data_IF_651371127401
#
_entry.id   IF_651371127401
#
_cell.length_a   1.000
_cell.length_b   1.000
_cell.length_c   1.000
_cell.angle_alpha   90.00
_cell.angle_beta   90.00
_cell.angle_gamma   90.00
#
_symmetry.space_group_name_H-M   'P 1'
#
loop_
_entity.id
_entity.type
_entity.pdbx_description
1 polymer ?
#
# COMPACT_ATOMS: atom_id res chain seq x y z
N UNK A 1 -18.26 -34.78 33.05
CA UNK A 1 -18.34 -33.73 34.36
C UNK A 1 -17.40 -33.08 35.27
N UNK A 2 -17.08 -31.92 35.57
CA UNK A 2 -16.14 -31.28 36.48
C UNK A 2 -16.14 -29.46 35.82
N UNK A 3 -16.98 -29.16 36.11
CA UNK A 3 -17.21 -27.62 35.89
C UNK A 3 -17.02 -26.91 37.66
N UNK A 4 -15.56 -25.97 37.28
CA UNK A 4 -15.35 -25.44 38.75
C UNK A 4 -15.34 -23.96 38.17
N UNK A 5 -15.97 -23.12 39.03
CA UNK A 5 -16.35 -21.90 39.12
C UNK A 5 -15.18 -21.10 39.77
N UNK A 6 -14.14 -19.96 39.20
CA UNK A 6 -13.71 -19.45 39.68
C UNK A 6 -14.33 -17.95 40.47
N UNK A 7 -14.36 -18.03 41.62
CA UNK A 7 -15.18 -16.96 42.56
C UNK A 7 -14.18 -15.30 42.41
N UNK A 8 -14.62 -14.32 42.40
CA UNK A 8 -14.47 -12.79 42.41
C UNK A 8 -13.96 -12.71 43.43
N UNK A 9 -12.48 -12.19 44.03
CA UNK A 9 -12.59 -11.96 45.07
C UNK A 9 -12.52 -9.99 45.15
N UNK A 10 -12.79 -9.80 46.73
CA UNK A 10 -13.01 -8.46 46.70
C UNK A 10 -12.24 -7.57 46.53
N UNK A 11 -12.43 -5.95 46.78
CA UNK A 11 -11.36 -5.18 46.43
C UNK A 11 -10.63 -4.66 48.44
N UNK A 12 -9.81 -4.60 48.32
CA UNK A 12 -9.20 -4.33 49.71
C UNK A 12 -9.48 -2.86 50.43
N UNK A 13 -9.92 -2.50 51.34
CA UNK A 13 -10.40 -1.80 52.11
C UNK A 13 -9.87 -0.33 52.10
N UNK A 14 -10.20 0.54 51.83
CA UNK A 14 -9.37 2.54 51.83
C UNK A 14 -9.92 2.47 53.56
N UNK A 15 -8.91 2.70 54.19
CA UNK A 15 -8.69 4.20 55.05
C UNK A 15 -7.15 3.89 55.96
N UNK A 16 -6.21 4.36 56.05
CA UNK A 16 -5.47 5.14 57.44
C UNK A 16 -3.78 5.40 56.84
N UNK A 17 -3.25 5.92 57.63
CA UNK A 17 -3.41 7.44 58.23
C UNK A 17 -2.66 8.83 57.74
N UNK A 18 -2.33 10.05 58.01
CA UNK A 18 -1.63 10.98 57.80
C UNK A 18 -0.41 11.13 58.25
N UNK A 19 0.71 11.28 57.60
CA UNK A 19 1.85 11.53 57.92
C UNK A 19 2.35 12.63 56.87
N UNK A 20 2.87 14.20 57.32
CA UNK A 20 3.30 15.36 56.41
C UNK A 20 4.58 15.28 56.35
N UNK A 21 5.07 15.88 55.52
CA UNK A 21 6.36 16.01 55.00
C UNK A 21 7.65 15.10 54.41
N UNK A 22 7.78 15.35 53.19
CA UNK A 22 8.69 15.86 51.89
C UNK A 22 9.12 15.63 50.68
N UNK A 23 9.10 16.52 50.07
CA UNK A 23 9.99 16.78 48.74
C UNK A 23 9.33 15.63 47.72
N UNK A 24 8.59 16.57 46.69
CA UNK A 24 9.46 16.17 45.18
C UNK A 24 9.02 14.54 44.57
N UNK A 25 7.39 14.25 44.64
CA UNK A 25 7.15 13.72 43.22
C UNK A 25 6.48 14.50 42.26
N UNK A 26 6.84 14.43 40.94
CA UNK A 26 6.71 15.24 39.60
C UNK A 26 5.08 14.37 39.47
N UNK A 27 4.35 14.80 39.53
CA UNK A 27 2.71 14.88 38.61
C UNK A 27 2.69 14.55 37.63
N UNK A 28 3.42 13.61 36.44
CA UNK A 28 2.61 13.70 35.13
C UNK A 28 1.17 13.72 35.20
N UNK A 29 0.87 14.86 35.27
CA UNK A 29 -0.24 15.25 34.41
C UNK A 29 -0.27 14.79 32.97
N UNK A 30 -0.72 13.40 33.18
CA UNK A 30 -2.05 12.54 31.71
C UNK A 30 -2.60 13.61 31.30
N UNK A 31 -2.34 14.63 30.83
CA UNK A 31 -2.94 15.45 29.74
C UNK A 31 -3.80 14.17 28.85
N UNK A 32 -4.79 13.70 29.14
CA UNK A 32 -5.21 13.15 27.70
C UNK A 32 -5.84 14.28 26.92
N UNK A 33 -5.03 14.12 25.37
CA UNK A 33 -5.92 15.24 24.69
C UNK A 33 -7.13 14.63 24.07
N UNK A 34 -8.21 15.46 25.31
CA UNK A 34 -9.53 16.05 24.70
C UNK A 34 -9.41 15.65 23.28
N UNK A 35 -10.24 15.51 22.55
CA UNK A 35 -10.54 15.28 21.38
C UNK A 35 -11.57 16.25 21.36
N UNK A 36 -11.20 17.25 21.37
CA UNK A 36 -12.32 18.47 21.00
C UNK A 36 -12.13 17.91 19.33
N UNK A 37 -13.38 17.66 18.85
CA UNK A 37 -14.14 17.81 17.88
C UNK A 37 -14.63 18.97 18.03
N UNK A 38 -13.74 19.73 18.07
CA UNK A 38 -14.83 21.33 17.38
C UNK A 38 -15.23 20.86 16.27
N UNK A 39 -16.18 20.97 16.28
CA UNK A 39 -16.60 20.71 15.01
C UNK A 39 -16.62 22.00 13.90
N UNK A 40 -15.09 22.17 13.43
CA UNK A 40 -14.13 23.03 12.59
C UNK A 40 -15.63 23.62 11.47
N UNK A 41 -15.86 24.66 11.78
CA UNK A 41 -17.04 24.98 10.94
C UNK A 41 -17.19 24.98 9.29
N UNK A 42 -18.09 24.78 8.90
CA UNK A 42 -18.74 24.50 7.23
C UNK A 42 -18.12 25.71 6.23
N UNK A 43 -16.95 26.06 6.65
CA UNK A 43 -16.55 27.52 5.94
C UNK A 43 -16.23 26.41 4.36
N UNK A 44 -16.58 27.16 3.54
CA UNK A 44 -16.41 26.62 2.22
C UNK A 44 -15.50 26.79 2.01
N UNK A 45 -14.22 25.96 1.72
CA UNK A 45 -12.55 26.14 0.92
C UNK A 45 -12.70 25.29 -0.57
N UNK A 46 -11.70 26.19 -1.16
CA UNK A 46 -11.66 25.76 -2.66
C UNK A 46 -9.95 25.54 -2.80
N UNK A 47 -10.11 24.05 -3.09
CA UNK A 47 -8.60 23.76 -3.64
C UNK A 47 -7.79 24.35 -4.73
N UNK A 48 -6.54 25.30 -4.79
CA UNK A 48 -6.42 26.36 -6.23
C UNK A 48 -5.14 25.53 -6.46
N UNK A 49 -4.17 24.99 -5.68
CA UNK A 49 -3.06 24.29 -6.39
C UNK A 49 -2.59 23.20 -5.35
N UNK A 50 -1.77 22.41 -5.94
CA UNK A 50 -1.94 20.90 -5.50
C UNK A 50 -0.29 21.11 -6.36
N UNK A 51 0.66 20.89 -5.38
CA UNK A 51 2.21 20.89 -5.76
C UNK A 51 2.30 18.97 -5.40
N UNK A 52 2.68 18.66 -6.32
CA UNK A 52 3.39 17.23 -6.28
C UNK A 52 5.09 17.01 -5.96
N UNK A 53 5.30 16.70 -4.80
CA UNK A 53 7.15 16.97 -4.04
C UNK A 53 7.55 15.39 -4.48
N UNK A 54 8.52 15.06 -5.04
CA UNK A 54 9.39 13.71 -4.80
C UNK A 54 9.17 12.52 -5.84
N UNK A 55 8.55 13.42 -7.07
CA UNK A 55 8.58 12.97 -8.35
C UNK A 55 9.69 12.88 -9.37
N UNK A 56 10.49 11.77 -9.77
CA UNK A 56 11.34 11.88 -10.68
C UNK A 56 11.02 10.90 -11.67
N UNK A 57 10.70 9.71 -11.84
CA UNK A 57 10.21 9.31 -13.09
C UNK A 57 8.77 9.08 -13.52
N UNK A 58 8.16 8.69 -12.34
CA UNK A 58 6.16 8.71 -12.47
C UNK A 58 5.92 9.80 -13.47
N UNK A 59 4.69 9.42 -14.39
CA UNK A 59 4.48 10.70 -15.27
C UNK A 59 3.52 11.59 -14.96
N UNK A 60 3.36 13.28 -15.06
CA UNK A 60 2.32 13.61 -14.23
C UNK A 60 0.69 13.01 -14.69
N UNK A 61 0.87 12.42 -15.78
CA UNK A 61 -0.19 12.13 -16.89
C UNK A 61 -1.31 10.97 -15.39
N UNK A 62 -0.70 10.19 -15.08
CA UNK A 62 -0.79 8.64 -14.35
C UNK A 62 -1.49 9.32 -12.70
N UNK A 63 -0.56 10.66 -12.29
CA UNK A 63 -1.07 11.18 -11.43
C UNK A 63 -2.35 12.36 -11.47
N UNK A 64 -2.32 12.87 -12.39
CA UNK A 64 -3.67 14.12 -12.34
C UNK A 64 -4.54 13.45 -12.28
N UNK A 65 -4.92 12.06 -12.97
CA UNK A 65 -6.03 11.62 -13.21
C UNK A 65 -6.75 10.99 -11.70
N UNK A 66 -5.93 10.71 -11.09
CA UNK A 66 -5.72 10.13 -9.50
C UNK A 66 -6.21 11.08 -8.02
N UNK A 67 -5.56 12.12 -8.70
CA UNK A 67 -5.93 14.06 -7.91
C UNK A 67 -7.15 14.00 -8.50
N UNK A 68 -7.71 14.11 -9.70
CA UNK A 68 -8.85 14.68 -9.98
C UNK A 68 -9.68 14.61 -8.93
N UNK A 69 -9.81 13.87 -8.10
CA UNK A 69 -11.20 13.78 -7.06
C UNK A 69 -10.94 15.15 -6.00
N UNK A 70 -9.58 15.60 -5.88
CA UNK A 70 -9.42 16.51 -5.08
C UNK A 70 -9.99 17.82 -5.27
N UNK A 71 -9.68 18.29 -6.61
CA UNK A 71 -10.15 19.24 -6.81
C UNK A 71 -11.24 19.65 -6.64
N UNK A 72 -12.41 18.74 -7.01
CA UNK A 72 -13.77 18.54 -6.94
C UNK A 72 -14.65 19.00 -5.31
N UNK A 73 -13.06 19.23 -4.52
CA UNK A 73 -13.77 19.17 -2.72
C UNK A 73 -14.00 20.60 -2.25
N UNK A 74 -15.42 21.09 -1.98
CA UNK A 74 -15.80 22.00 -1.34
C UNK A 74 -15.54 22.49 0.05
N UNK A 75 -15.38 21.49 0.95
CA UNK A 75 -15.15 21.23 2.28
C UNK A 75 -13.56 21.46 3.02
N UNK A 76 -13.07 21.37 3.95
CA UNK A 76 -11.49 21.16 4.25
C UNK A 76 -11.98 19.69 4.98
N UNK A 77 -13.20 19.07 5.55
CA UNK A 77 -13.49 17.92 5.96
C UNK A 77 -13.61 16.84 4.27
N UNK A 78 -14.12 17.16 3.65
CA UNK A 78 -13.90 16.77 2.04
C UNK A 78 -12.72 16.64 1.59
N UNK A 79 -11.73 17.95 1.63
CA UNK A 79 -10.57 17.94 0.75
C UNK A 79 -9.54 17.21 1.72
N UNK A 80 -10.01 16.54 3.12
CA UNK A 80 -9.08 15.88 3.99
C UNK A 80 -8.92 14.21 3.36
N UNK A 81 -10.44 13.76 3.09
CA UNK A 81 -11.33 12.71 3.10
C UNK A 81 -10.52 12.08 1.62
N UNK A 82 -10.59 13.22 0.94
CA UNK A 82 -10.26 13.17 -0.77
C UNK A 82 -8.70 12.81 -0.91
N UNK A 83 -8.09 13.71 -0.07
CA UNK A 83 -6.86 13.66 -0.51
C UNK A 83 -6.61 12.44 -0.15
N UNK A 84 -6.53 11.98 1.42
CA UNK A 84 -6.39 10.41 1.68
C UNK A 84 -6.56 9.47 1.26
N UNK A 85 -7.78 9.67 0.30
CA UNK A 85 -8.38 8.64 -0.76
C UNK A 85 -7.20 8.35 -1.89
N UNK A 86 -6.93 9.58 -2.30
CA UNK A 86 -5.94 10.24 -3.55
C UNK A 86 -4.84 9.22 -2.56
N UNK A 87 -4.06 9.62 -1.31
CA UNK A 87 -2.68 8.83 -1.55
C UNK A 87 -2.93 7.22 -1.10
N UNK A 88 -4.23 6.73 -0.59
CA UNK A 88 -4.51 5.12 -0.68
C UNK A 88 -4.74 4.80 -2.04
N UNK A 89 -4.71 5.38 -2.87
CA UNK A 89 -4.64 5.42 -4.26
C UNK A 89 -3.53 5.06 -5.16
N UNK A 90 -2.64 5.64 -4.50
CA UNK A 90 -1.56 6.33 -4.82
C UNK A 90 -0.10 4.87 -4.28
N UNK A 91 -0.62 4.45 -3.24
CA UNK A 91 0.04 3.37 -2.81
C UNK A 91 -0.26 2.28 -3.45
N UNK A 92 -1.94 2.28 -3.77
CA UNK A 92 -2.23 0.96 -4.55
C UNK A 92 -1.74 0.64 -5.83
N UNK A 93 -1.39 1.91 -6.00
CA UNK A 93 -0.27 1.67 -7.64
C UNK A 93 1.03 1.11 -7.61
N UNK A 94 1.44 1.24 -5.98
CA UNK A 94 2.31 0.46 -6.03
C UNK A 94 3.56 0.93 -6.66
N UNK A 95 3.29 2.26 -6.91
CA UNK A 95 4.86 2.82 -7.31
C UNK A 95 5.51 3.84 -6.45
N UNK A 96 4.64 4.26 -5.41
CA UNK A 96 5.14 4.90 -4.01
C UNK A 96 5.42 4.05 -2.96
N UNK A 97 6.77 4.54 -2.16
CA UNK A 97 6.76 3.30 -0.98
C UNK A 97 5.95 4.48 -0.04
N UNK A 98 6.00 5.42 -0.03
CA UNK A 98 5.39 6.71 1.20
C UNK A 98 4.46 7.79 0.15
N UNK A 99 3.61 7.85 1.11
CA UNK A 99 2.92 9.46 0.52
C UNK A 99 2.43 10.04 1.76
N UNK A 100 2.91 11.41 2.09
CA UNK A 100 2.60 12.53 3.29
C UNK A 100 2.07 13.21 2.41
N UNK A 101 0.84 13.98 2.93
CA UNK A 101 -0.25 15.00 2.75
C UNK A 101 -0.04 16.08 3.61
N UNK A 102 0.48 17.39 2.73
CA UNK A 102 -0.16 18.50 3.69
C UNK A 102 -0.74 19.72 3.61
N UNK A 103 -1.72 20.00 4.20
CA UNK A 103 -3.09 21.06 3.55
C UNK A 103 -2.23 22.41 4.59
N UNK A 104 -2.00 22.97 3.25
CA UNK A 104 -1.61 24.69 3.82
C UNK A 104 -2.78 25.53 3.29
N UNK A 105 -3.01 26.58 4.24
CA UNK A 105 -3.56 27.73 3.82
C UNK A 105 -2.98 28.93 2.63
N UNK A 106 -3.30 29.04 1.68
CA UNK A 106 -2.88 30.03 1.09
C UNK A 106 -2.72 31.33 1.67
N UNK A 107 -1.68 31.54 1.92
CA UNK A 107 -0.97 33.13 2.55
C UNK A 107 -0.86 34.17 1.31
N UNK A 108 -1.24 34.94 0.50
CA UNK A 108 -0.66 35.41 -0.68
C UNK A 108 -1.62 36.29 -0.97
N UNK A 109 -1.21 38.01 -1.83
CA UNK A 109 -2.20 38.77 -2.45
C UNK A 109 -2.79 38.02 -3.18
N UNK A 110 -2.74 38.06 -4.22
CA UNK A 110 -3.15 36.58 -5.40
C UNK A 110 -4.10 36.02 -5.11
N UNK A 111 -4.16 35.59 -3.68
CA UNK A 111 -4.80 34.28 -3.46
C UNK A 111 -6.35 34.27 -2.77
N UNK A 112 -7.36 33.46 -3.04
CA UNK A 112 -8.49 33.26 -2.69
C UNK A 112 -8.54 33.58 -0.98
N UNK A 113 -8.99 33.91 -0.41
CA UNK A 113 -9.23 34.10 1.62
C UNK A 113 -9.65 33.05 1.80
N UNK A 114 -10.40 31.65 0.62
CA UNK A 114 -10.26 30.85 0.98
C UNK A 114 -9.66 29.58 0.31
N UNK A 115 -8.61 29.75 -0.32
CA UNK A 115 -7.95 29.00 -1.12
C UNK A 115 -6.95 28.33 -0.33
N UNK A 116 -7.15 26.88 -0.56
CA UNK A 116 -5.92 25.60 0.28
C UNK A 116 -5.03 24.95 -0.72
N UNK A 117 -3.77 25.41 -0.24
CA UNK A 117 -3.37 24.49 -1.21
C UNK A 117 -3.06 23.09 -0.50
N UNK A 118 -2.76 21.96 -1.28
CA UNK A 118 -2.14 20.70 -1.13
C UNK A 118 -1.12 20.11 -1.30
N UNK A 119 0.46 20.21 -0.88
CA UNK A 119 1.16 19.66 -1.28
C UNK A 119 1.60 18.13 -0.62
N UNK A 120 1.49 16.80 -1.87
CA UNK A 120 2.08 15.71 -1.62
C UNK A 120 3.52 15.63 -1.87
N UNK A 121 3.77 14.83 -0.38
CA UNK A 121 5.44 14.66 -0.40
C UNK A 121 5.43 13.00 -0.54
N UNK A 122 5.99 12.61 -1.86
CA UNK A 122 6.09 11.20 -2.29
C UNK A 122 7.18 10.55 -2.56
N UNK A 123 7.54 9.34 -1.83
CA UNK A 123 8.96 9.16 -2.25
C UNK A 123 8.58 7.27 -2.98
N UNK A 124 8.98 7.23 -4.08
CA UNK A 124 9.44 6.05 -5.42
C UNK A 124 9.60 5.35 -4.73
N UNK A 125 9.20 4.37 -5.15
CA UNK A 125 9.82 2.80 -5.19
C UNK A 125 11.31 3.16 -5.88
N UNK A 126 12.35 1.62 -5.34
CA UNK A 126 13.65 1.85 -5.79
C UNK A 126 13.55 1.19 -7.57
N UNK A 127 14.43 1.64 -8.56
CA UNK A 127 14.36 1.24 -9.86
C UNK A 127 13.97 -0.40 -10.12
N UNK A 128 15.22 -0.86 -9.11
CA UNK A 128 15.68 -2.47 -8.99
C UNK A 128 15.35 -2.93 -7.57
N UNK A 129 14.62 -4.28 -7.61
CA UNK A 129 14.40 -4.82 -5.93
C UNK A 129 14.77 -6.03 -6.21
N UNK A 130 15.81 -6.46 -5.78
CA UNK A 130 16.81 -8.10 -5.34
C UNK A 130 15.84 -8.78 -4.27
N UNK A 131 15.40 -9.94 -4.24
CA UNK A 131 15.46 -10.90 -3.29
C UNK A 131 16.34 -12.04 -3.46
N UNK A 132 17.16 -12.90 -2.80
CA UNK A 132 17.54 -14.10 -2.76
C UNK A 132 17.07 -14.90 -1.51
N UNK A 133 16.46 -16.01 -1.76
CA UNK A 133 15.74 -16.46 -0.50
C UNK A 133 16.80 -18.21 -1.13
N UNK A 134 17.06 -18.51 0.04
CA UNK A 134 17.30 -20.52 -0.07
C UNK A 134 16.37 -20.94 1.40
N UNK A 135 16.07 -22.12 0.88
CA UNK A 135 15.25 -22.78 1.66
C UNK A 135 16.36 -24.36 1.45
N UNK A 136 16.40 -24.83 2.06
CA UNK A 136 17.03 -26.45 2.62
C UNK A 136 16.12 -27.01 4.08
N UNK A 137 15.69 -27.96 3.41
CA UNK A 137 15.00 -28.63 4.20
C UNK A 137 14.78 -30.28 3.33
N UNK A 138 14.28 -31.35 4.01
CA UNK A 138 14.31 -33.13 3.91
C UNK A 138 14.72 -33.37 2.60
N UNK A 139 16.03 -33.29 2.94
CA UNK A 139 16.98 -33.73 1.62
C UNK A 139 17.13 -32.74 0.28
N UNK A 140 16.27 -31.82 0.07
CA UNK A 140 16.05 -30.77 -0.92
C UNK A 140 16.62 -29.40 -0.91
N UNK A 141 17.22 -28.59 -1.66
CA UNK A 141 18.02 -27.50 -1.53
C UNK A 141 17.01 -26.84 -2.87
N UNK A 142 16.31 -25.23 -2.35
CA UNK A 142 16.02 -24.18 -3.67
C UNK A 142 16.78 -22.95 -3.55
N UNK A 143 17.25 -22.44 -4.05
CA UNK A 143 17.75 -21.18 -4.35
C UNK A 143 16.49 -20.31 -5.43
N UNK A 144 15.93 -19.32 -4.73
CA UNK A 144 15.12 -18.46 -5.27
C UNK A 144 15.59 -16.89 -5.49
N UNK A 145 15.55 -16.55 -6.68
CA UNK A 145 16.21 -15.26 -6.68
C UNK A 145 15.19 -14.66 -7.55
N UNK A 146 14.76 -13.38 -6.84
CA UNK A 146 13.29 -12.76 -7.53
C UNK A 146 14.01 -11.17 -7.82
N UNK A 147 13.76 -10.75 -9.08
CA UNK A 147 14.25 -9.24 -9.38
C UNK A 147 12.81 -8.72 -9.95
N UNK A 148 12.46 -7.22 -8.78
CA UNK A 148 11.43 -6.72 -9.36
C UNK A 148 11.57 -5.35 -9.51
N UNK A 149 10.91 -5.06 -11.15
CA UNK A 149 11.37 -3.79 -12.04
C UNK A 149 9.83 -3.04 -11.52
N UNK A 150 9.73 -2.00 -10.61
CA UNK A 150 8.52 -1.42 -10.65
C UNK A 150 8.68 0.02 -11.04
N UNK A 151 7.50 0.49 -12.41
CA UNK A 151 7.42 1.70 -12.85
C UNK A 151 8.80 1.72 -13.73
N UNK A 152 8.77 0.99 -14.84
CA UNK A 152 9.80 0.81 -15.90
C UNK A 152 9.80 2.15 -17.02
N UNK A 153 8.51 2.42 -17.26
CA UNK A 153 8.23 3.51 -18.23
C UNK A 153 7.78 4.78 -17.36
N UNK A 154 7.13 4.45 -16.07
CA UNK A 154 6.96 5.55 -15.41
C UNK A 154 5.27 5.67 -15.95
N UNK A 155 4.37 4.60 -16.25
CA UNK A 155 3.01 4.41 -16.79
C UNK A 155 2.68 3.41 -15.79
N UNK A 156 2.77 3.10 -14.47
CA UNK A 156 2.49 2.22 -13.31
C UNK A 156 2.76 0.55 -13.59
N UNK A 157 3.90 0.29 -14.37
CA UNK A 157 4.21 -0.93 -14.90
C UNK A 157 5.00 -1.28 -14.13
N UNK A 158 4.84 -2.74 -13.86
CA UNK A 158 5.94 -3.87 -13.17
C UNK A 158 6.54 -4.91 -13.85
N UNK A 159 7.74 -5.03 -13.95
CA UNK A 159 8.22 -6.70 -14.26
C UNK A 159 8.93 -7.35 -13.28
N UNK A 160 8.64 -8.38 -13.43
CA UNK A 160 9.14 -9.48 -12.21
C UNK A 160 9.26 -10.70 -12.31
N UNK A 161 10.90 -10.62 -12.35
CA UNK A 161 11.56 -11.99 -12.98
C UNK A 161 11.97 -12.53 -11.52
N UNK A 162 11.33 -14.10 -11.90
CA UNK A 162 11.61 -14.90 -10.55
C UNK A 162 12.33 -16.07 -11.13
N UNK A 163 13.12 -16.65 -10.68
CA UNK A 163 13.89 -18.15 -10.94
C UNK A 163 14.32 -18.46 -9.75
N UNK A 164 13.69 -19.85 -9.91
CA UNK A 164 14.45 -21.08 -8.71
C UNK A 164 14.69 -22.23 -8.81
N UNK A 165 16.05 -22.43 -8.39
CA UNK A 165 16.67 -23.81 -8.68
C UNK A 165 16.45 -24.57 -7.48
N UNK A 166 16.04 -25.52 -7.82
CA UNK A 166 15.17 -26.79 -6.97
C UNK A 166 16.08 -27.67 -7.10
N UNK A 167 16.61 -28.96 -6.27
CA UNK A 167 16.45 -30.18 -7.01
C UNK A 167 16.10 -30.53 -7.48
N UNK A 168 14.85 -30.55 -7.64
CA UNK A 168 13.47 -31.62 -8.05
C UNK A 168 13.05 -30.66 -9.09
N UNK A 169 13.33 -29.43 -9.19
CA UNK A 169 12.59 -28.17 -10.18
C UNK A 169 13.10 -26.76 -10.17
N UNK A 170 12.95 -26.66 -11.48
CA UNK A 170 13.64 -25.16 -11.97
C UNK A 170 12.82 -24.51 -12.66
N UNK A 171 12.06 -23.88 -11.99
CA UNK A 171 10.85 -22.81 -12.35
C UNK A 171 11.50 -21.33 -12.78
N UNK A 172 11.58 -21.44 -14.01
CA UNK A 172 11.47 -19.89 -14.70
C UNK A 172 10.56 -18.80 -15.03
N UNK A 173 10.07 -17.44 -14.26
CA UNK A 173 9.19 -16.69 -14.36
C UNK A 173 9.05 -15.44 -14.78
N UNK A 174 8.91 -14.91 -15.84
CA UNK A 174 9.09 -13.54 -16.52
C UNK A 174 7.50 -12.72 -16.51
N UNK A 175 7.33 -12.05 -15.33
CA UNK A 175 5.78 -11.59 -15.06
C UNK A 175 5.87 -9.91 -15.46
N UNK A 176 4.77 -9.72 -16.38
CA UNK A 176 5.22 -8.17 -17.01
C UNK A 176 3.33 -7.82 -16.79
N UNK A 177 2.81 -6.35 -15.46
CA UNK A 177 2.41 -6.27 -15.28
C UNK A 177 1.87 -4.63 -15.82
N UNK A 178 0.97 -4.70 -16.17
CA UNK A 178 0.22 -3.00 -16.28
C UNK A 178 -0.75 -2.66 -15.64
N UNK A 179 -0.95 -1.89 -14.98
CA UNK A 179 -2.33 -0.95 -14.66
C UNK A 179 -2.75 0.11 -15.89
N UNK A 180 -4.10 0.11 -15.81
CA UNK A 180 -4.48 1.07 -16.67
C UNK A 180 -4.65 2.51 -15.94
N UNK A 181 -4.12 3.33 -16.44
CA UNK A 181 -4.08 4.69 -15.51
C UNK A 181 -5.85 5.05 -15.58
N UNK A 182 -6.35 5.29 -14.31
CA UNK A 182 -7.55 5.69 -13.71
C UNK A 182 -8.55 4.75 -13.44
N UNK A 183 -8.45 3.20 -14.03
CA UNK A 183 -8.99 2.27 -13.22
C UNK A 183 -8.15 1.31 -12.83
N UNK A 184 -7.21 1.44 -11.75
CA UNK A 184 -7.05 0.07 -10.75
C UNK A 184 -7.28 -0.65 -11.00
N UNK A 185 -8.48 -1.46 -11.01
CA UNK A 185 -9.30 -2.35 -11.10
C UNK A 185 -8.92 -3.38 -12.58
N UNK A 186 -8.90 -2.24 -13.42
CA UNK A 186 -8.46 -3.23 -14.61
C UNK A 186 -6.57 -2.99 -14.86
N UNK A 187 -6.24 -4.40 -14.92
CA UNK A 187 -4.94 -4.81 -15.46
C UNK A 187 -4.71 -5.52 -16.51
N UNK A 188 -3.85 -5.66 -16.81
CA UNK A 188 -2.98 -6.50 -17.96
C UNK A 188 -1.62 -7.22 -17.15
N UNK A 189 -2.26 -8.48 -17.38
CA UNK A 189 -0.68 -9.07 -16.90
C UNK A 189 -0.20 -10.07 -18.08
N UNK A 190 0.82 -10.37 -18.38
CA UNK A 190 1.54 -10.93 -19.37
C UNK A 190 2.19 -11.66 -18.19
N UNK A 191 2.03 -13.26 -18.14
CA UNK A 191 2.69 -14.31 -17.30
C UNK A 191 3.38 -14.89 -18.34
N UNK A 192 4.87 -15.32 -18.05
CA UNK A 192 5.74 -15.88 -19.64
C UNK A 192 6.50 -16.99 -18.39
N UNK A 193 6.12 -18.50 -18.41
CA UNK A 193 6.83 -18.92 -17.41
C UNK A 193 7.38 -20.62 -17.66
N UNK A 194 8.24 -20.89 -17.33
CA UNK A 194 8.94 -22.82 -17.67
C UNK A 194 9.08 -23.15 -16.64
N UNK A 195 8.90 -24.16 -16.39
CA UNK A 195 8.79 -25.25 -15.02
C UNK A 195 9.47 -26.42 -15.72
N UNK A 196 10.95 -26.73 -15.43
CA UNK A 196 11.20 -28.32 -15.59
C UNK A 196 11.39 -28.72 -14.20
N UNK A 197 11.09 -29.79 -14.22
CA UNK A 197 11.24 -30.69 -13.30
C UNK A 197 10.79 -32.11 -13.09
N UNK A 198 11.54 -32.73 -12.55
CA UNK A 198 11.40 -34.55 -12.46
C UNK A 198 9.49 -35.08 -11.23
N UNK A 199 8.96 -35.60 -11.81
CA UNK A 199 8.07 -35.88 -10.99
C UNK A 199 8.48 -37.27 -10.60
N UNK A 200 7.70 -36.76 -8.97
CA UNK A 200 8.40 -37.87 -7.67
C UNK A 200 7.95 -39.43 -8.08
N UNK A 201 6.61 -39.60 -8.64
CA UNK A 201 6.32 -40.45 -8.80
C UNK A 201 6.11 -41.08 -10.27
N UNK A 202 7.05 -40.33 -11.54
CA UNK A 202 7.69 -41.04 -12.64
C UNK A 202 9.04 -40.76 -13.19
N UNK A 203 9.33 -41.25 -13.82
CA UNK A 203 10.72 -40.82 -13.97
C UNK A 203 10.66 -40.25 -14.82
N UNK A 204 9.56 -39.69 -15.28
CA UNK A 204 9.46 -38.64 -16.48
C UNK A 204 10.27 -37.31 -16.54
N UNK A 205 10.66 -36.89 -17.50
CA UNK A 205 11.15 -35.33 -17.26
C UNK A 205 10.08 -34.73 -18.11
N UNK A 206 9.74 -33.62 -17.48
CA UNK A 206 8.53 -32.81 -18.56
C UNK A 206 9.16 -31.52 -18.02
N UNK A 207 8.88 -30.69 -19.59
CA UNK A 207 9.52 -29.48 -19.41
C UNK A 207 7.89 -28.40 -19.94
N UNK A 208 7.12 -27.95 -18.73
CA UNK A 208 6.15 -26.84 -19.20
C UNK A 208 6.56 -25.61 -19.78
N UNK A 209 6.15 -25.24 -20.42
CA UNK A 209 6.16 -23.96 -20.93
C UNK A 209 4.94 -22.95 -21.76
N UNK A 210 4.55 -22.20 -20.67
CA UNK A 210 3.30 -22.01 -21.31
C UNK A 210 3.18 -20.00 -21.18
N UNK A 211 2.59 -18.88 -21.86
CA UNK A 211 2.61 -17.66 -21.91
C UNK A 211 1.15 -17.26 -21.69
N UNK A 212 0.54 -17.33 -20.61
CA UNK A 212 -0.97 -16.86 -20.18
C UNK A 212 -0.54 -15.15 -20.03
N UNK A 213 -2.19 -14.51 -21.25
CA UNK A 213 -2.02 -13.35 -21.16
C UNK A 213 -3.38 -13.41 -19.87
N UNK A 214 -3.28 -12.53 -18.93
CA UNK A 214 -4.46 -12.20 -17.82
C UNK A 214 -5.12 -10.91 -18.54
N UNK A 215 -6.24 -10.50 -18.77
CA UNK A 215 -7.05 -9.45 -18.74
C UNK A 215 -8.16 -9.43 -17.85
N UNK A 216 -8.05 -8.17 -16.94
CA UNK A 216 -9.12 -8.39 -15.46
C UNK A 216 -9.78 -6.87 -16.28
N UNK A 217 -10.95 -6.96 -16.34
CA UNK A 217 -12.14 -5.77 -16.23
C UNK A 217 -13.00 -5.59 -15.16
N UNK A 218 -12.98 -4.61 -14.60
CA UNK A 218 -14.50 -4.95 -13.58
C UNK A 218 -15.54 -4.32 -14.49
N UNK A 219 -16.56 -5.16 -14.39
CA UNK A 219 -17.53 -4.84 -14.65
C UNK A 219 -18.95 -4.73 -13.83
N UNK A 220 -19.20 -3.70 -13.54
CA UNK A 220 -20.22 -2.87 -12.61
C UNK A 220 -19.13 -3.37 -10.39
N UNK A 221 -20.16 -4.47 -10.57
CA UNK A 221 -19.52 -5.19 -9.09
C UNK A 221 -18.74 -6.29 -9.38
N UNK A 222 -18.79 -7.28 -10.86
CA UNK A 222 -18.18 -8.22 -11.44
C UNK A 222 -16.67 -7.95 -11.61
N UNK A 223 -15.54 -8.41 -11.49
CA UNK A 223 -14.81 -8.19 -11.32
C UNK A 223 -14.74 -9.74 -12.75
N UNK A 224 -14.40 -9.99 -13.58
CA UNK A 224 -14.50 -10.63 -15.24
C UNK A 224 -12.41 -10.78 -15.32
N UNK A 225 -12.16 -11.52 -15.43
CA UNK A 225 -10.23 -12.40 -15.42
C UNK A 225 -11.07 -12.93 -16.76
N UNK A 226 -10.13 -13.10 -18.18
CA UNK A 226 -9.96 -13.66 -19.15
C UNK A 226 -8.40 -13.80 -19.25
N UNK A 227 -7.94 -15.64 -19.21
CA UNK A 227 -7.07 -16.18 -19.37
C UNK A 227 -6.89 -16.85 -20.20
N UNK A 228 -6.32 -16.40 -21.08
CA UNK A 228 -5.71 -16.77 -22.27
C UNK A 228 -4.34 -17.75 -22.51
N UNK A 229 -4.59 -18.64 -22.19
CA UNK A 229 -3.26 -19.99 -22.18
C UNK A 229 -2.76 -19.79 -23.80
N UNK A 230 -1.67 -19.95 -23.83
CA UNK A 230 -1.12 -20.50 -25.65
C UNK A 230 0.57 -21.37 -24.96
N UNK A 231 0.10 -22.31 -25.30
CA UNK A 231 1.38 -23.40 -25.08
C UNK A 231 2.21 -23.55 -27.00
#
# INVERSE_FOLDING_TARGET
MGTVHAQRLEPPPSNGPDFGALGEEVEFVEVEPEAQQEIMENKDMIVQHVHFNGLGRTRDDVIMYEIGDVFKARNIFEVMRKSHKASEKLLHLGIFRQVDILIHTCQGDDMLHNGLDVIFEVTELRRLMGSYNTMVGNNEGSMGLSLKLPNLLGCSEKVTFEFSYGTKETPYDLSFFKSQPGNFKRNLSVNMYKVTGQFPWSSLWEADRACPLCTVFPYGKVATTIKLEGG
#
